data_IF_649491415069
#
_entry.id   IF_649491415069
#
_cell.length_a   1.000
_cell.length_b   1.000
_cell.length_c   1.000
_cell.angle_alpha   90.00
_cell.angle_beta   90.00
_cell.angle_gamma   90.00
#
_symmetry.space_group_name_H-M   'P 1'
#
loop_
_entity.id
_entity.type
_entity.pdbx_description
1 polymer ?
#
# COMPACT_ATOMS: atom_id res chain seq x y z
N UNK A 1 9.03 -20.67 -14.14
CA UNK A 1 9.79 -19.99 -13.45
C UNK A 1 9.48 -18.41 -13.37
N UNK A 2 8.56 -17.57 -11.82
CA UNK A 2 8.69 -16.79 -11.90
C UNK A 2 9.94 -15.56 -12.13
N UNK A 3 9.57 -14.69 -12.88
CA UNK A 3 10.41 -13.98 -12.92
C UNK A 3 11.01 -13.16 -11.84
N UNK A 4 12.70 -13.38 -11.95
CA UNK A 4 13.33 -13.12 -10.75
C UNK A 4 13.36 -11.41 -10.08
N UNK A 5 13.26 -11.52 -8.77
CA UNK A 5 13.07 -10.04 -8.26
C UNK A 5 14.32 -9.30 -8.12
N UNK A 6 14.45 -8.49 -9.57
CA UNK A 6 15.54 -7.59 -9.57
C UNK A 6 15.48 -6.34 -9.77
N UNK A 7 16.45 -5.52 -8.91
CA UNK A 7 15.45 -3.71 -9.08
C UNK A 7 15.36 -2.85 -10.08
N UNK A 8 14.14 -2.24 -9.94
CA UNK A 8 13.88 -1.24 -10.71
C UNK A 8 14.25 -0.10 -11.06
N UNK A 9 15.03 0.38 -10.10
CA UNK A 9 15.70 1.17 -10.23
C UNK A 9 15.10 2.65 -9.59
N UNK A 10 13.62 2.11 -9.09
CA UNK A 10 13.10 3.47 -8.24
C UNK A 10 13.02 3.43 -7.03
N UNK A 11 12.77 4.17 -6.00
CA UNK A 11 12.89 4.20 -4.58
C UNK A 11 12.17 3.66 -3.77
N UNK A 12 12.47 2.97 -2.76
CA UNK A 12 11.16 2.21 -1.70
C UNK A 12 10.32 3.40 -1.32
N UNK A 13 9.01 3.72 -1.73
CA UNK A 13 7.78 4.15 -1.37
C UNK A 13 6.78 3.85 -1.49
N UNK A 14 5.93 3.89 0.55
CA UNK A 14 4.48 3.28 0.50
C UNK A 14 3.56 4.20 0.50
N UNK A 15 3.02 4.26 -0.61
CA UNK A 15 2.19 4.98 -1.34
C UNK A 15 0.65 4.97 -1.24
N UNK A 16 0.51 3.51 -0.61
CA UNK A 16 -0.64 3.39 -0.11
C UNK A 16 -1.15 3.01 1.55
N UNK A 17 0.59 3.23 2.09
CA UNK A 17 0.32 2.84 3.55
C UNK A 17 -0.14 0.88 3.84
N UNK A 18 0.92 0.25 2.62
CA UNK A 18 -0.05 -1.19 2.96
C UNK A 18 1.18 -1.85 3.92
N UNK A 19 2.17 -1.21 4.50
CA UNK A 19 3.38 -1.80 5.28
C UNK A 19 2.60 -1.37 6.71
N UNK A 20 1.98 -2.63 7.28
CA UNK A 20 1.34 -2.64 8.46
C UNK A 20 2.27 -2.73 9.68
N UNK A 21 3.16 -3.63 9.50
CA UNK A 21 4.55 -4.00 11.04
C UNK A 21 5.68 -4.16 10.00
N UNK A 22 6.70 -3.98 10.74
CA UNK A 22 8.29 -3.97 10.03
C UNK A 22 8.81 -4.38 11.36
N UNK A 23 9.64 -5.23 10.84
CA UNK A 23 11.20 -5.67 11.57
C UNK A 23 12.36 -5.99 10.75
N UNK A 24 13.12 -6.84 11.93
CA UNK A 24 14.58 -7.20 10.86
C UNK A 24 13.87 -8.59 10.43
N UNK A 25 13.36 -9.44 11.17
CA UNK A 25 12.58 -10.95 10.45
C UNK A 25 11.55 -10.62 9.49
N UNK A 26 10.15 -10.00 9.74
CA UNK A 26 9.05 -10.58 9.07
C UNK A 26 8.54 -8.91 8.59
N UNK A 27 8.10 -8.57 7.56
CA UNK A 27 7.05 -7.47 6.99
C UNK A 27 5.83 -7.42 6.73
N UNK A 28 5.11 -7.16 7.28
CA UNK A 28 3.59 -7.39 7.35
C UNK A 28 3.42 -6.89 6.52
N UNK A 29 2.39 -7.67 5.24
CA UNK A 29 2.01 -6.17 3.92
C UNK A 29 -0.23 -6.42 3.97
N UNK A 30 -0.66 -5.73 3.68
CA UNK A 30 -2.35 -5.99 3.82
C UNK A 30 -2.45 -5.13 2.45
N UNK A 31 -3.54 -5.19 2.14
CA UNK A 31 -4.70 -4.42 1.11
C UNK A 31 -5.98 -4.25 2.00
N UNK A 32 -5.81 -3.32 2.83
CA UNK A 32 -6.67 -2.72 3.40
C UNK A 32 -6.96 -1.04 3.43
N UNK A 33 -7.59 -0.70 2.48
CA UNK A 33 -7.84 1.07 2.53
C UNK A 33 -8.73 1.71 2.81
N UNK A 34 -9.50 1.59 3.87
CA UNK A 34 -10.00 2.51 4.33
C UNK A 34 -10.42 3.89 4.28
N UNK A 35 -8.94 4.38 4.62
CA UNK A 35 -8.68 5.31 4.47
C UNK A 35 -9.06 6.69 3.19
N UNK A 36 -8.60 5.91 2.11
CA UNK A 36 -9.30 5.81 0.73
C UNK A 36 -10.62 6.28 0.32
N UNK A 37 -11.37 5.54 1.02
CA UNK A 37 -13.09 5.59 1.22
C UNK A 37 -13.32 6.85 1.58
N UNK A 38 -12.79 7.00 2.92
CA UNK A 38 -13.21 8.35 3.81
C UNK A 38 -12.94 9.38 2.73
N UNK A 39 -11.89 9.06 2.19
CA UNK A 39 -10.79 10.66 1.27
C UNK A 39 -12.29 10.95 0.17
N UNK A 40 -12.62 10.26 -0.10
CA UNK A 40 -13.56 10.22 -1.77
C UNK A 40 -14.74 10.20 -1.22
N UNK A 41 -15.43 9.77 -0.07
CA UNK A 41 -16.78 10.21 0.40
C UNK A 41 -16.72 12.01 1.41
N UNK A 42 -15.30 12.00 1.58
CA UNK A 42 -15.73 13.43 2.55
C UNK A 42 -16.08 14.59 1.70
N UNK A 43 -15.61 15.14 0.17
CA UNK A 43 -15.48 16.01 -0.66
C UNK A 43 -17.06 16.05 -0.97
N UNK A 44 -17.71 14.21 -1.30
CA UNK A 44 -19.01 14.87 -2.00
C UNK A 44 -19.84 14.87 -0.59
N UNK A 45 -19.66 14.89 0.68
CA UNK A 45 -20.61 15.24 1.94
C UNK A 45 -20.57 16.50 2.02
N UNK A 46 -19.50 17.46 2.00
CA UNK A 46 -19.34 18.88 1.86
C UNK A 46 -19.92 19.47 0.37
N UNK A 47 -19.66 18.93 -0.78
CA UNK A 47 -20.79 19.29 -1.75
C UNK A 47 -22.08 19.30 -1.33
N UNK A 48 -22.62 18.50 -0.93
CA UNK A 48 -23.95 18.54 -0.54
C UNK A 48 -24.39 19.41 0.45
N UNK A 49 -23.48 19.23 1.49
CA UNK A 49 -23.58 20.26 2.60
C UNK A 49 -23.61 21.83 1.86
N UNK A 50 -22.55 22.00 1.50
CA UNK A 50 -22.69 23.33 0.51
C UNK A 50 -24.15 23.88 -0.02
N UNK A 51 -24.44 22.74 -1.08
CA UNK A 51 -25.57 22.96 -1.82
C UNK A 51 -26.73 23.05 -1.05
N UNK A 52 -26.52 22.58 -0.28
CA UNK A 52 -28.25 22.60 0.44
C UNK A 52 -28.38 24.08 1.55
N UNK A 53 -27.37 24.13 1.83
CA UNK A 53 -26.76 25.87 2.65
C UNK A 53 -27.21 26.93 1.50
N UNK A 54 -26.85 26.66 0.30
CA UNK A 54 -26.74 27.58 -0.91
C UNK A 54 -28.12 27.65 -1.28
N UNK A 55 -28.92 26.76 -1.61
CA UNK A 55 -29.91 26.71 -1.75
C UNK A 55 -31.33 27.19 -1.03
N UNK A 56 -31.13 26.99 0.20
CA UNK A 56 -32.17 27.13 1.14
C UNK A 56 -33.19 26.28 1.75
N UNK A 57 -33.18 26.00 2.96
CA UNK A 57 -34.40 24.63 3.34
C UNK A 57 -35.71 24.65 2.63
N UNK A 58 -36.04 26.13 1.86
CA UNK A 58 -37.44 25.70 1.20
C UNK A 58 -37.59 24.89 -0.21
N UNK A 59 -35.85 25.47 -0.90
CA UNK A 59 -36.05 24.26 -1.94
C UNK A 59 -35.37 23.05 -2.17
N UNK A 60 -35.09 22.71 -0.74
CA UNK A 60 -34.63 20.88 -0.83
C UNK A 60 -35.64 20.50 -1.24
N UNK A 61 -35.61 19.72 -2.38
CA UNK A 61 -36.76 18.75 -3.30
C UNK A 61 -36.44 17.40 -2.93
N UNK A 62 -37.28 16.41 -3.73
CA UNK A 62 -37.01 15.30 -3.80
C UNK A 62 -35.82 14.42 -4.33
N UNK A 63 -35.27 15.82 -5.08
CA UNK A 63 -33.93 14.92 -6.21
C UNK A 63 -32.46 15.67 -5.59
N UNK A 64 -32.96 16.71 -4.60
CA UNK A 64 -32.08 16.58 -3.34
C UNK A 64 -31.92 15.53 -2.98
N UNK A 65 -32.39 15.00 -1.95
CA UNK A 65 -32.45 14.19 -0.80
C UNK A 65 -32.25 12.72 -1.83
N UNK A 66 -32.67 12.56 -3.20
CA UNK A 66 -32.25 11.61 -3.75
C UNK A 66 -30.93 11.32 -4.25
N UNK A 67 -30.42 12.87 -4.66
CA UNK A 67 -29.20 12.54 -4.89
C UNK A 67 -28.06 12.31 -3.45
N UNK A 68 -28.91 12.84 -2.75
CA UNK A 68 -27.47 12.83 -0.96
C UNK A 68 -27.98 11.34 -0.59
N UNK A 69 -29.15 10.65 -0.57
CA UNK A 69 -28.92 9.24 -0.05
C UNK A 69 -27.97 8.71 -0.92
N UNK A 70 -27.96 8.57 -2.70
CA UNK A 70 -27.33 7.75 -3.23
C UNK A 70 -25.87 7.82 -3.51
N UNK A 71 -25.39 8.91 -3.06
CA UNK A 71 -24.10 9.69 -3.20
C UNK A 71 -23.40 9.96 -1.64
N UNK A 72 -24.25 10.08 -0.73
CA UNK A 72 -23.71 9.90 0.75
C UNK A 72 -24.16 9.39 1.39
N UNK A 73 -25.51 8.83 1.41
CA UNK A 73 -25.85 7.64 2.40
C UNK A 73 -26.03 6.45 2.09
N UNK A 74 -25.80 5.95 0.98
CA UNK A 74 -25.32 4.12 0.67
C UNK A 74 -23.97 4.14 0.63
N UNK A 75 -22.85 5.18 -0.15
CA UNK A 75 -21.44 4.77 0.68
C UNK A 75 -21.56 4.73 2.62
N UNK A 76 -22.01 5.63 3.00
CA UNK A 76 -21.84 6.01 4.26
C UNK A 76 -21.99 4.13 4.96
N UNK A 77 -23.55 4.40 4.64
CA UNK A 77 -23.91 2.78 4.90
C UNK A 77 -23.04 1.33 4.80
N UNK A 78 -22.37 2.00 3.80
CA UNK A 78 -21.07 0.55 2.90
C UNK A 78 -20.09 0.79 4.16
N UNK A 79 -19.35 2.09 4.41
CA UNK A 79 -18.38 2.07 5.27
C UNK A 79 -19.04 1.64 6.81
N UNK A 80 -20.36 1.94 6.73
CA UNK A 80 -20.64 1.18 8.21
C UNK A 80 -19.88 -0.32 8.56
N UNK A 81 -20.84 -0.74 7.16
CA UNK A 81 -20.80 -1.96 6.81
C UNK A 81 -19.31 -2.88 6.90
N UNK A 82 -18.40 -2.00 5.96
CA UNK A 82 -17.27 -2.29 5.92
C UNK A 82 -16.15 -2.26 7.62
N UNK A 83 -16.55 -0.94 8.36
CA UNK A 83 -15.94 -0.98 9.89
C UNK A 83 -16.54 -2.44 10.75
N UNK A 84 -17.48 -2.91 9.79
CA UNK A 84 -18.03 -3.91 10.68
C UNK A 84 -17.60 -5.15 10.65
N UNK A 85 -17.12 -5.62 9.19
CA UNK A 85 -16.00 -6.90 8.67
C UNK A 85 -14.90 -6.75 9.52
N UNK A 86 -14.63 -7.80 9.80
CA UNK A 86 -13.19 -8.52 9.96
C UNK A 86 -12.24 -7.84 9.42
N UNK A 87 -10.80 -7.22 9.79
CA UNK A 87 -9.91 -7.16 8.79
C UNK A 87 -8.77 -8.33 8.37
N UNK A 88 -8.69 -8.12 6.77
CA UNK A 88 -8.21 -9.63 6.34
C UNK A 88 -6.74 -9.28 6.94
N UNK A 89 -6.41 -10.99 6.85
CA UNK A 89 -5.03 -10.96 7.75
C UNK A 89 -3.54 -10.79 6.47
N UNK A 90 -3.07 -10.04 7.21
CA UNK A 90 -1.72 -9.92 6.52
C UNK A 90 -0.67 -10.99 5.52
N UNK A 91 -0.56 -10.66 4.46
CA UNK A 91 0.59 -11.24 4.56
C UNK A 91 2.08 -11.01 4.66
N UNK A 92 2.83 -12.37 5.25
CA UNK A 92 4.01 -11.92 6.04
C UNK A 92 5.45 -12.44 5.09
N UNK A 93 6.00 -11.44 4.63
CA UNK A 93 7.42 -11.82 3.87
C UNK A 93 8.16 -11.80 5.50
N UNK A 94 9.20 -13.27 5.19
CA UNK A 94 10.08 -13.36 6.28
C UNK A 94 11.52 -13.71 5.11
N UNK A 95 12.15 -12.36 5.92
CA UNK A 95 13.53 -11.98 5.22
C UNK A 95 14.28 -13.54 5.41
N UNK A 96 14.38 -13.82 6.40
CA UNK A 96 15.67 -14.90 6.99
C UNK A 96 15.69 -15.87 6.47
N UNK A 97 14.19 -16.38 6.40
CA UNK A 97 14.01 -17.71 5.37
C UNK A 97 13.33 -17.21 4.25
N UNK A 98 13.81 -16.23 3.99
CA UNK A 98 13.44 -15.80 1.89
C UNK A 98 12.18 -16.57 1.50
N UNK A 99 10.54 -16.92 2.66
CA UNK A 99 9.71 -17.15 2.68
C UNK A 99 8.57 -16.18 2.58
N UNK A 100 7.08 -16.46 2.07
CA UNK A 100 5.69 -15.70 1.98
C UNK A 100 5.25 -16.27 2.86
N UNK A 101 4.74 -16.01 3.90
CA UNK A 101 3.55 -16.71 4.28
C UNK A 101 1.84 -15.87 3.80
N UNK A 102 0.99 -16.36 3.06
CA UNK A 102 0.04 -16.05 2.81
C UNK A 102 -1.06 -16.43 3.11
N UNK A 103 -2.03 -16.26 4.42
CA UNK A 103 -3.22 -16.50 4.88
C UNK A 103 -4.27 -16.55 4.31
N UNK A 104 -5.36 -17.62 4.49
CA UNK A 104 -6.85 -17.78 3.90
C UNK A 104 -7.33 -17.82 5.28
N UNK A 105 -8.92 -17.47 4.89
CA UNK A 105 -9.91 -17.13 5.42
C UNK A 105 -10.22 -18.65 5.91
N UNK A 106 -10.12 -19.35 5.55
CA UNK A 106 -10.50 -21.26 5.99
C UNK A 106 -9.58 -21.13 7.22
N UNK A 107 -8.60 -20.58 7.54
CA UNK A 107 -7.40 -20.61 8.07
C UNK A 107 -6.14 -21.72 7.85
N UNK A 108 -6.34 -21.65 6.58
CA UNK A 108 -5.17 -22.32 5.38
C UNK A 108 -3.91 -21.69 5.18
N UNK A 109 -2.50 -21.76 5.58
CA UNK A 109 -1.65 -21.11 4.97
C UNK A 109 -1.08 -21.55 3.46
N UNK A 110 -0.29 -20.60 3.26
CA UNK A 110 0.73 -21.16 1.93
C UNK A 110 1.88 -20.44 2.41
N UNK A 111 3.01 -20.95 2.32
CA UNK A 111 4.47 -20.83 2.74
C UNK A 111 5.12 -21.02 1.54
N UNK A 112 5.45 -19.67 0.77
CA UNK A 112 5.70 -19.95 -0.61
C UNK A 112 7.74 -18.89 -0.67
N UNK A 113 8.10 -19.66 -1.75
CA UNK A 113 9.82 -18.76 -1.84
C UNK A 113 9.60 -17.88 -2.33
N UNK A 114 10.30 -16.99 -1.72
CA UNK A 114 10.62 -15.41 -2.08
C UNK A 114 10.52 -15.86 -4.06
N UNK A 115 11.20 -16.81 -4.39
CA UNK A 115 12.01 -16.63 -5.50
C UNK A 115 10.79 -16.97 -6.43
N UNK A 116 10.08 -17.72 -6.24
CA UNK A 116 8.72 -18.09 -7.14
C UNK A 116 7.40 -16.86 -6.96
N UNK A 117 7.77 -15.67 -6.04
CA UNK A 117 6.73 -14.75 -6.03
C UNK A 117 7.17 -13.62 -7.20
N UNK A 118 5.75 -13.66 -7.95
CA UNK A 118 6.13 -13.09 -9.02
C UNK A 118 5.18 -11.49 -8.64
N UNK A 119 5.84 -10.42 -9.54
CA UNK A 119 5.23 -8.88 -9.28
C UNK A 119 4.81 -8.30 -10.87
N UNK A 120 3.76 -7.99 -11.06
CA UNK A 120 3.25 -7.30 -12.42
C UNK A 120 3.47 -6.21 -11.99
N UNK A 121 3.59 -5.07 -12.55
CA UNK A 121 3.34 -3.34 -12.25
C UNK A 121 2.80 -3.36 -13.64
N UNK A 122 1.24 -3.34 -13.74
CA UNK A 122 0.24 -3.28 -14.99
C UNK A 122 0.16 -1.60 -14.92
N UNK A 123 0.42 -0.87 -16.49
CA UNK A 123 0.10 0.62 -16.56
C UNK A 123 -0.77 0.53 -17.83
N UNK A 124 -1.82 0.79 -18.04
CA UNK A 124 -2.56 1.31 -19.36
C UNK A 124 -2.84 2.99 -19.32
N UNK A 125 -1.55 3.19 -20.72
CA UNK A 125 -1.91 4.93 -20.85
C UNK A 125 -2.72 5.22 -21.66
N UNK A 126 -4.03 6.51 -21.34
CA UNK A 126 -4.76 6.15 -22.32
C UNK A 126 -4.64 7.84 -22.84
N UNK A 127 -4.46 7.97 -23.67
CA UNK A 127 -3.95 9.50 -24.47
C UNK A 127 -5.08 10.41 -24.78
N UNK A 128 -5.74 11.45 -24.32
CA UNK A 128 -7.05 12.13 -24.49
C UNK A 128 -6.88 13.19 -24.91
N UNK A 129 -7.96 14.42 -25.39
CA UNK A 129 -8.02 15.57 -25.34
C UNK A 129 -7.25 16.52 -24.18
N UNK A 130 -7.21 15.98 -23.00
CA UNK A 130 -6.70 16.42 -21.37
C UNK A 130 -5.34 16.05 -21.21
N UNK A 131 -4.53 15.45 -21.96
CA UNK A 131 -3.38 14.82 -21.86
C UNK A 131 -3.04 13.13 -21.64
N UNK A 132 -2.04 12.90 -21.30
CA UNK A 132 -1.84 11.75 -20.61
C UNK A 132 -2.53 11.24 -19.28
N UNK A 133 -3.54 10.30 -19.79
CA UNK A 133 -3.89 9.53 -18.17
C UNK A 133 -3.24 8.07 -18.38
N UNK A 134 -2.22 7.88 -17.29
CA UNK A 134 -1.50 6.37 -16.78
C UNK A 134 -2.67 5.98 -15.30
N UNK A 135 -3.29 5.08 -15.94
CA UNK A 135 -4.22 4.20 -14.69
C UNK A 135 -3.09 2.42 -14.65
N UNK A 136 -3.37 2.19 -13.49
CA UNK A 136 -2.46 1.03 -13.13
C UNK A 136 -2.54 0.25 -11.76
N UNK A 137 -2.23 -0.86 -11.49
CA UNK A 137 -1.90 -1.43 -9.96
C UNK A 137 -0.95 -2.44 -10.13
N UNK A 138 -0.46 -2.19 -8.96
CA UNK A 138 0.80 -3.68 -8.86
C UNK A 138 -0.13 -5.06 -8.22
N UNK A 139 0.22 -6.35 -9.15
CA UNK A 139 -0.26 -7.50 -8.54
C UNK A 139 0.64 -8.41 -8.55
N UNK A 140 0.64 -8.95 -6.80
CA UNK A 140 2.10 -9.72 -6.28
C UNK A 140 1.22 -10.91 -6.44
N UNK A 141 1.57 -11.79 -7.03
CA UNK A 141 1.24 -13.31 -7.55
C UNK A 141 1.75 -14.15 -6.49
N UNK A 142 1.21 -15.19 -5.88
CA UNK A 142 1.96 -16.40 -5.29
C UNK A 142 1.69 -17.05 -5.69
N UNK A 143 2.48 -19.18 -6.53
CA UNK A 143 2.15 -20.22 -6.54
C UNK A 143 1.72 -20.59 -5.29
N UNK A 144 0.72 -22.03 -5.87
CA UNK A 144 0.35 -22.85 -4.47
C UNK A 144 1.90 -23.66 -4.97
N UNK A 145 2.13 -23.72 -2.93
CA UNK A 145 3.21 -25.45 -2.96
C UNK A 145 2.78 -26.53 -3.26
N UNK A 146 1.65 -26.98 -3.57
CA UNK A 146 0.96 -27.99 -3.65
C UNK A 146 1.15 -28.33 -5.06
N UNK A 147 1.65 -29.08 -5.81
CA UNK A 147 1.82 -29.24 -7.17
C UNK A 147 0.20 -29.76 -8.00
N UNK A 148 -0.38 -30.54 -6.93
CA UNK A 148 -1.65 -31.59 -7.42
C UNK A 148 -2.69 -30.65 -7.35
N UNK A 149 -2.71 -29.15 -6.75
CA UNK A 149 -3.56 -28.44 -6.24
C UNK A 149 -4.79 -27.99 -7.55
N UNK A 150 -6.36 -28.23 -7.29
CA UNK A 150 -7.21 -27.57 -8.50
C UNK A 150 -6.83 -26.49 -9.08
N UNK A 151 -7.30 -26.32 -10.67
CA UNK A 151 -6.52 -25.04 -11.33
C UNK A 151 -7.26 -23.39 -10.42
N UNK A 152 -7.94 -23.98 -10.19
CA UNK A 152 -8.86 -22.49 -9.31
C UNK A 152 -8.06 -21.69 -8.10
N UNK A 153 -7.38 -22.81 -7.25
CA UNK A 153 -6.33 -22.72 -6.67
C UNK A 153 -4.72 -22.49 -6.33
N UNK A 154 -4.18 -22.42 -7.92
CA UNK A 154 -3.26 -22.43 -8.06
C UNK A 154 -2.04 -21.17 -7.77
N UNK A 155 -3.14 -20.60 -8.13
CA UNK A 155 -2.19 -18.67 -7.98
C UNK A 155 -2.84 -18.25 -7.32
N UNK A 156 -2.31 -17.33 -6.31
CA UNK A 156 -3.12 -16.53 -5.51
C UNK A 156 -2.28 -15.16 -5.83
N UNK A 157 -3.57 -13.78 -5.72
CA UNK A 157 -2.57 -12.48 -6.13
C UNK A 157 -3.30 -11.58 -4.89
N UNK A 158 -2.32 -10.37 -4.73
CA UNK A 158 -2.48 -9.40 -4.19
C UNK A 158 -2.25 -8.20 -5.21
N UNK A 159 -3.46 -7.76 -4.99
CA UNK A 159 -3.61 -6.48 -5.75
C UNK A 159 -3.79 -4.98 -4.88
N UNK A 160 -3.05 -4.52 -5.87
CA UNK A 160 -2.37 -2.40 -5.01
C UNK A 160 -2.91 -1.65 -5.96
N UNK A 161 -4.19 -1.36 -5.90
CA UNK A 161 -4.20 0.39 -6.73
C UNK A 161 -3.83 1.77 -6.27
N UNK A 162 -1.98 1.29 -6.68
CA UNK A 162 -1.08 2.26 -6.11
C UNK A 162 -1.08 3.41 -7.60
N UNK A 163 -1.98 2.94 -8.87
CA UNK A 163 -1.85 3.27 -9.58
C UNK A 163 -0.10 3.13 -10.69
N UNK A 164 -0.26 3.34 -12.13
CA UNK A 164 0.33 2.63 -13.16
C UNK A 164 1.93 2.94 -13.06
N UNK A 165 2.76 2.37 -13.61
CA UNK A 165 4.38 2.92 -14.06
C UNK A 165 5.01 3.23 -12.12
N UNK A 166 5.91 4.27 -12.04
CA UNK A 166 6.70 4.47 -10.75
C UNK A 166 6.43 4.33 -9.65
N UNK A 167 4.95 4.35 -9.34
CA UNK A 167 4.04 4.61 -7.97
C UNK A 167 4.42 2.44 -7.84
N UNK A 168 3.85 2.07 -9.07
CA UNK A 168 3.66 0.54 -8.88
C UNK A 168 5.13 0.04 -8.28
N UNK A 169 6.15 0.66 -9.14
CA UNK A 169 7.50 0.19 -8.84
C UNK A 169 7.82 0.29 -7.94
N UNK A 170 7.70 1.67 -7.32
CA UNK A 170 8.09 2.28 -5.43
C UNK A 170 7.46 0.97 -4.84
N UNK A 171 6.09 0.94 -4.74
CA UNK A 171 5.30 -0.07 -3.89
C UNK A 171 5.96 -1.48 -4.08
N UNK A 172 6.50 -1.97 -5.53
CA UNK A 172 7.40 -3.16 -5.23
C UNK A 172 8.73 -2.74 -4.58
N UNK A 173 9.53 -2.22 -5.18
CA UNK A 173 10.50 -1.76 -3.94
C UNK A 173 10.85 -1.33 -2.94
N UNK A 174 9.16 -1.47 -1.97
CA UNK A 174 9.25 -1.49 -0.05
C UNK A 174 9.48 -3.15 -0.07
N UNK A 175 8.71 -4.48 -0.84
CA UNK A 175 8.67 -5.41 -0.99
C UNK A 175 9.89 -5.88 -0.71
N UNK A 176 10.72 -5.93 -2.35
CA UNK A 176 11.47 -6.03 -2.40
C UNK A 176 12.91 -5.79 -1.97
N UNK A 177 13.03 -4.46 -1.36
CA UNK A 177 14.28 -3.77 -0.84
C UNK A 177 14.41 -3.99 0.75
N UNK A 178 13.20 -4.54 1.20
CA UNK A 178 12.99 -5.17 2.35
C UNK A 178 13.43 -6.73 2.54
N UNK A 179 12.96 -7.76 1.31
CA UNK A 179 13.61 -8.62 1.67
C UNK A 179 14.97 -8.84 1.06
N UNK A 180 15.72 -7.87 0.15
CA UNK A 180 16.96 -7.95 -0.63
C UNK A 180 18.16 -7.06 0.46
N UNK A 181 17.39 -6.31 1.05
CA UNK A 181 18.70 -5.19 1.89
C UNK A 181 18.35 -5.37 3.15
N UNK A 182 17.13 -5.07 3.69
CA UNK A 182 17.08 -5.38 5.48
C UNK A 182 15.77 -3.96 5.20
N UNK A 183 15.57 -4.00 6.68
CA UNK A 183 14.30 -3.44 7.18
C UNK A 183 14.78 -2.04 7.11
N UNK A 184 16.03 -1.27 7.06
CA UNK A 184 16.47 -0.06 7.42
C UNK A 184 16.13 0.65 6.10
N UNK A 185 16.18 0.23 4.61
CA UNK A 185 15.92 -0.04 3.12
C UNK A 185 14.52 0.75 3.17
N UNK A 186 13.64 0.67 3.83
CA UNK A 186 12.23 0.73 3.37
C UNK A 186 11.55 1.70 4.60
N UNK A 187 10.62 2.64 4.26
CA UNK A 187 9.93 3.38 5.01
C UNK A 187 9.27 2.78 6.27
N UNK A 188 9.36 3.65 7.71
CA UNK A 188 8.39 3.08 8.35
C UNK A 188 6.92 3.06 8.36
N UNK A 189 6.75 1.87 9.12
CA UNK A 189 4.79 1.35 9.35
C UNK A 189 4.01 3.07 9.49
N UNK A 190 3.39 3.63 8.81
CA UNK A 190 2.74 4.68 8.89
C UNK A 190 1.23 4.26 9.77
N UNK A 191 1.01 3.31 9.96
CA UNK A 191 -0.09 2.79 11.29
C UNK A 191 0.35 2.92 12.86
N UNK A 192 -0.75 3.05 13.34
CA UNK A 192 -0.83 3.26 14.86
C UNK A 192 -0.41 4.59 14.64
N UNK A 193 0.21 4.79 16.24
CA UNK A 193 0.60 5.73 17.36
C UNK A 193 1.81 6.37 16.91
N UNK A 194 1.65 7.54 16.60
CA UNK A 194 2.83 8.44 16.32
C UNK A 194 3.41 9.72 17.05
N UNK A 195 5.11 10.01 17.21
CA UNK A 195 4.93 11.15 17.64
C UNK A 195 4.02 12.45 16.88
N UNK A 196 3.73 13.22 18.03
CA UNK A 196 2.46 14.21 17.55
C UNK A 196 3.37 15.22 16.35
N UNK A 197 4.81 15.57 16.54
CA UNK A 197 5.14 15.95 15.13
C UNK A 197 4.76 15.52 13.42
N UNK A 198 4.97 14.21 13.91
CA UNK A 198 4.77 12.93 12.40
C UNK A 198 3.12 13.19 11.77
N UNK A 199 2.34 12.88 12.95
CA UNK A 199 1.07 13.63 12.95
C UNK A 199 0.71 14.74 11.85
N UNK A 200 -0.90 14.78 11.24
CA UNK A 200 -1.08 15.90 10.21
C UNK A 200 -1.64 17.16 10.93
N UNK A 201 -1.82 16.99 12.16
CA UNK A 201 -1.91 17.92 12.76
C UNK A 201 -0.63 18.67 13.39
N UNK A 202 -0.01 18.24 14.02
CA UNK A 202 1.67 18.22 14.62
C UNK A 202 2.51 18.98 13.38
N UNK A 203 2.68 18.44 12.13
CA UNK A 203 3.32 18.74 11.06
C UNK A 203 2.94 20.27 10.31
N UNK A 204 1.28 20.87 10.61
CA UNK A 204 0.76 21.91 10.44
C UNK A 204 1.65 22.81 11.44
N UNK A 205 1.17 22.81 12.44
CA UNK A 205 1.73 23.15 13.65
C UNK A 205 3.51 23.75 13.56
N UNK A 206 4.09 22.99 13.52
CA UNK A 206 5.58 22.62 13.31
C UNK A 206 6.07 23.59 11.47
N UNK A 207 5.12 23.42 10.76
CA UNK A 207 5.42 24.43 9.43
C UNK A 207 5.12 26.12 9.93
N UNK A 208 4.16 25.91 10.41
CA UNK A 208 3.41 27.18 11.26
C UNK A 208 4.50 28.05 12.18
N UNK A 209 5.60 27.44 13.36
CA UNK A 209 6.34 27.69 14.21
C UNK A 209 7.47 27.81 13.23
N UNK A 210 7.77 27.45 11.47
CA UNK A 210 8.71 27.50 10.57
C UNK A 210 8.45 28.67 9.62
N UNK A 211 7.59 29.29 9.82
CA UNK A 211 6.94 30.36 8.96
C UNK A 211 6.72 29.95 7.68
N UNK A 212 6.96 28.22 7.47
CA UNK A 212 6.42 27.84 5.91
C UNK A 212 4.44 28.04 5.70
N UNK A 213 4.16 29.44 5.38
CA UNK A 213 2.40 29.45 4.75
C UNK A 213 2.16 28.31 3.82
N UNK A 214 2.96 28.16 3.11
CA UNK A 214 2.08 27.61 1.73
C UNK A 214 2.08 25.66 1.94
N UNK A 215 2.82 25.41 2.93
CA UNK A 215 2.62 24.19 4.02
C UNK A 215 1.19 24.14 4.73
N UNK A 216 1.77 25.29 5.43
CA UNK A 216 0.27 25.24 6.45
C UNK A 216 -1.14 24.99 5.85
N UNK A 217 -1.01 26.22 4.24
CA UNK A 217 -2.55 26.20 3.89
C UNK A 217 -2.89 25.08 2.67
N UNK A 218 -1.73 24.26 2.53
CA UNK A 218 -1.82 22.99 1.98
C UNK A 218 -2.43 21.77 3.02
N UNK A 219 -1.92 22.09 3.73
CA UNK A 219 -2.22 21.11 5.38
C UNK A 219 -3.70 20.98 5.84
N UNK A 220 -4.08 22.11 5.62
CA UNK A 220 -5.59 23.00 6.15
C UNK A 220 -6.29 22.23 5.13
N UNK A 221 -6.00 21.93 3.91
CA UNK A 221 -6.70 22.28 2.68
C UNK A 221 -6.98 20.85 2.51
N UNK A 222 -6.03 20.00 2.68
CA UNK A 222 -6.63 18.26 2.67
C UNK A 222 -6.86 17.75 3.76
N UNK A 223 -6.52 18.46 5.23
CA UNK A 223 -7.60 18.04 6.28
C UNK A 223 -9.20 18.69 6.27
N UNK A 224 -9.47 19.81 5.61
CA UNK A 224 -10.68 20.03 5.33
C UNK A 224 -11.66 19.46 4.44
N UNK A 225 -10.72 19.79 3.44
CA UNK A 225 -11.73 19.45 1.85
C UNK A 225 -11.35 18.13 1.68
N UNK A 226 -10.59 17.58 2.14
CA UNK A 226 -9.99 15.77 1.36
C UNK A 226 -10.27 14.66 2.50
N UNK A 227 -10.58 15.60 3.61
CA UNK A 227 -11.01 14.70 4.98
C UNK A 227 -9.89 13.99 5.50
N UNK A 228 -8.79 14.26 5.28
CA UNK A 228 -7.15 13.39 5.94
C UNK A 228 -7.33 12.94 6.82
N UNK A 229 -7.60 13.39 7.89
CA UNK A 229 -7.71 13.79 9.41
C UNK A 229 -8.27 12.54 9.38
N UNK A 230 -9.83 12.11 9.34
CA UNK A 230 -10.60 11.53 9.48
C UNK A 230 -10.12 10.48 8.38
N UNK A 231 -9.83 10.12 7.72
CA UNK A 231 -9.48 8.95 7.18
C UNK A 231 -8.34 8.11 7.78
N UNK A 232 -7.21 9.10 8.42
CA UNK A 232 -6.13 8.27 9.18
C UNK A 232 -6.55 7.95 10.35
N UNK A 233 -7.50 8.47 10.91
CA UNK A 233 -8.33 8.21 12.48
C UNK A 233 -9.12 6.89 12.25
N UNK A 234 -10.02 7.16 11.10
CA UNK A 234 -10.64 5.91 10.93
C UNK A 234 -9.82 4.41 10.86
N UNK A 235 -8.54 4.62 9.79
CA UNK A 235 -7.52 3.73 9.27
C UNK A 235 -6.83 3.77 10.58
N UNK A 236 -6.74 4.06 11.61
CA UNK A 236 -5.68 3.59 12.42
C UNK A 236 -6.24 2.97 13.74
N UNK A 237 -7.85 3.69 14.30
CA UNK A 237 -8.88 2.93 14.81
C UNK A 237 -9.33 1.52 14.17
N UNK A 238 -9.44 1.59 12.82
CA UNK A 238 -9.60 0.17 11.98
C UNK A 238 -8.23 -0.95 12.53
N UNK A 239 -7.07 -0.31 12.26
CA UNK A 239 -6.02 -1.56 11.91
C UNK A 239 -5.12 -1.49 12.88
N UNK A 240 -4.99 -0.88 13.97
CA UNK A 240 -4.27 -0.48 15.34
C UNK A 240 -4.74 -1.26 16.46
N UNK A 241 -4.11 -2.08 16.78
CA UNK A 241 -3.35 -3.05 16.48
C UNK A 241 -3.86 -3.90 15.25
N UNK A 242 -2.77 -4.47 13.82
CA UNK A 242 -2.91 -4.79 12.66
C UNK A 242 -3.52 -6.12 13.46
N UNK A 243 -4.11 -7.00 12.27
CA UNK A 243 -4.73 -8.68 13.33
C UNK A 243 -3.53 -9.70 12.89
N UNK A 244 -3.38 -10.21 13.94
CA UNK A 244 -2.07 -11.38 14.24
C UNK A 244 -2.09 -12.65 13.31
N UNK A 245 -1.42 -12.89 13.21
CA UNK A 245 -1.50 -14.69 12.78
C UNK A 245 -1.23 -15.56 13.96
N UNK A 246 -2.42 -16.22 14.16
CA UNK A 246 -3.03 -16.83 15.46
C UNK A 246 -2.42 -18.47 15.29
N UNK A 247 -1.93 -19.15 14.09
CA UNK A 247 -1.21 -20.39 13.87
C UNK A 247 0.17 -20.64 14.78
N UNK A 248 0.28 -22.04 15.71
CA UNK A 248 1.25 -21.98 16.20
C UNK A 248 2.23 -22.32 15.41
N UNK A 249 2.25 -23.04 14.62
CA UNK A 249 3.44 -22.98 13.16
C UNK A 249 4.09 -21.64 12.49
N UNK A 250 3.26 -20.91 12.32
CA UNK A 250 3.59 -19.61 11.79
C UNK A 250 3.85 -18.75 12.60
N UNK A 251 3.61 -19.02 14.26
CA UNK A 251 4.49 -17.93 14.99
C UNK A 251 5.44 -18.44 15.32
N UNK A 252 5.91 -19.69 15.43
CA UNK A 252 7.19 -20.70 15.38
C UNK A 252 7.67 -20.24 14.12
N UNK A 253 7.67 -20.00 13.12
CA UNK A 253 8.15 -19.46 11.32
C UNK A 253 8.68 -18.02 11.85
N UNK A 254 7.96 -17.57 12.40
CA UNK A 254 7.89 -16.00 12.23
C UNK A 254 9.23 -15.69 13.74
N UNK A 255 9.64 -16.56 14.47
CA UNK A 255 10.97 -16.11 14.91
C UNK A 255 11.81 -15.87 14.37
N UNK A 256 13.17 -15.15 14.88
CA UNK A 256 14.47 -14.67 14.62
C UNK A 256 15.41 -16.12 14.37
N UNK A 257 16.07 -16.10 13.31
CA UNK A 257 16.64 -17.51 12.88
C UNK A 257 18.10 -16.54 13.68
N UNK A 258 19.28 -17.38 14.20
CA UNK A 258 21.07 -16.89 13.67
C UNK A 258 21.16 -16.64 12.28
N UNK A 259 22.07 -15.55 12.39
CA UNK A 259 22.71 -15.16 11.08
C UNK A 259 22.99 -16.41 10.19
N UNK A 260 23.70 -17.57 10.77
CA UNK A 260 24.20 -18.69 10.00
C UNK A 260 23.03 -19.30 9.28
N UNK A 261 21.92 -19.40 9.57
CA UNK A 261 20.79 -20.04 9.19
C UNK A 261 19.97 -19.43 8.34
N UNK A 262 20.54 -18.15 7.93
CA UNK A 262 19.63 -17.63 6.88
C UNK A 262 19.93 -18.00 5.27
N UNK A 263 18.76 -17.96 4.77
CA UNK A 263 19.03 -18.23 3.54
C UNK A 263 19.42 -17.36 2.64
N UNK A 264 20.30 -18.20 1.95
CA UNK A 264 20.89 -17.05 1.10
C UNK A 264 20.75 -17.04 -0.46
N UNK A 265 20.73 -16.08 -0.94
CA UNK A 265 19.49 -15.90 -2.78
C UNK A 265 20.14 -17.13 -3.23
N UNK A 266 19.82 -17.47 -4.40
CA UNK A 266 19.77 -18.36 -5.52
C UNK A 266 20.96 -17.55 -6.22
N UNK A 267 21.58 -18.28 -7.14
CA UNK A 267 22.92 -18.08 -7.61
C UNK A 267 22.30 -17.52 -9.00
N UNK A 268 21.29 -17.59 -9.75
CA UNK A 268 20.52 -17.32 -10.97
C UNK A 268 19.70 -15.67 -10.38
N UNK A 269 19.47 -15.78 -9.31
CA UNK A 269 19.14 -14.27 -8.49
C UNK A 269 20.15 -13.19 -8.74
N UNK A 270 21.06 -14.15 -7.73
CA UNK A 270 22.55 -13.04 -7.99
C UNK A 270 23.03 -12.33 -9.22
N UNK A 271 23.12 -13.29 -10.27
CA UNK A 271 23.82 -12.58 -11.96
C UNK A 271 22.66 -12.17 -11.80
N UNK A 272 21.47 -11.95 -12.16
CA UNK A 272 20.05 -11.33 -12.29
C UNK A 272 20.01 -9.99 -12.21
N UNK A 273 20.18 -9.86 -10.58
CA UNK A 273 20.75 -8.44 -10.07
C UNK A 273 21.94 -7.75 -10.63
N UNK A 274 23.26 -8.42 -10.39
CA UNK A 274 24.67 -7.58 -11.28
C UNK A 274 24.39 -7.69 -12.53
N UNK A 275 23.49 -7.73 -13.39
CA UNK A 275 23.51 -7.61 -14.88
C UNK A 275 22.27 -6.12 -14.25
N UNK A 276 21.31 -6.18 -13.68
CA UNK A 276 20.18 -5.44 -13.88
C UNK A 276 20.94 -3.58 -13.69
N UNK A 277 22.14 -4.37 -12.15
CA UNK A 277 22.38 -3.14 -11.77
C UNK A 277 23.65 -2.05 -12.35
N UNK A 278 24.01 -3.11 -13.36
CA UNK A 278 25.06 -2.68 -14.32
C UNK A 278 24.45 -1.79 -15.65
N UNK A 279 22.99 -2.42 -16.08
CA UNK A 279 22.15 -1.47 -16.81
C UNK A 279 21.66 -0.09 -16.62
N UNK A 280 21.23 -0.35 -15.19
CA UNK A 280 20.86 0.87 -14.50
C UNK A 280 21.89 1.91 -14.34
N UNK A 281 22.99 1.66 -13.90
CA UNK A 281 24.09 2.34 -13.75
C UNK A 281 24.63 3.12 -15.41
N UNK A 282 24.77 2.28 -16.64
CA UNK A 282 24.76 2.60 -18.17
C UNK A 282 23.66 3.66 -17.96
N UNK A 283 22.81 3.74 -17.93
CA UNK A 283 21.50 4.67 -17.92
C UNK A 283 21.42 5.59 -17.66
N UNK A 284 22.03 5.72 -16.17
CA UNK A 284 22.33 7.12 -15.12
C UNK A 284 23.59 7.57 -16.19
N UNK A 285 24.33 7.28 -16.28
CA UNK A 285 26.07 8.00 -17.15
C UNK A 285 25.64 8.08 -18.65
N UNK A 286 24.75 7.40 -19.12
CA UNK A 286 23.99 8.01 -20.32
C UNK A 286 23.15 9.11 -20.63
N UNK A 287 21.99 9.65 -19.22
CA UNK A 287 21.52 10.51 -19.23
C UNK A 287 21.99 11.38 -18.83
N UNK A 288 23.33 11.16 -17.78
CA UNK A 288 23.98 12.98 -16.85
C UNK A 288 24.83 13.05 -18.42
N UNK A 289 25.55 12.53 -19.14
CA UNK A 289 26.52 12.95 -20.54
C UNK A 289 25.43 14.17 -21.19
N UNK A 290 24.22 13.48 -21.22
CA UNK A 290 23.06 14.04 -22.09
C UNK A 290 23.48 15.95 -21.77
N UNK A 291 23.10 16.19 -19.91
CA UNK A 291 22.99 17.38 -19.42
C UNK A 291 23.66 17.77 -19.51
N UNK A 292 25.10 17.53 -19.90
CA UNK A 292 26.32 18.49 -19.86
C UNK A 292 26.80 19.06 -21.13
#
# INVERSE_FOLDING_TARGET
>A
MAPPAVPTGQPPKDVLNTIWRKNEVFLDIGSYSIGSFVMVLWPVVLIFIWMGWAMGSESLDALYWYGFMCFCGFPIMMLIYILRCPVPLPVRFNRQRREVCVPFEDGRYWIVPWEQVTAQAVAMDSVGQHGKITQGLLVVGFRNPDPDAPEKERDFSLGFSCGGGETAMCLWECIRSYMEVGADAVPASRLGRRPYAETQVGSIVTSLFKGDVLDVLHGVFFITFLGTYWAEKVQNWKLAPPPELTNPDIIEWSKPLPPEQWVQRSAELEVAISMREAELAAQQHTHSSRFT
#
